data_IF_938082083402
#
_entry.id   IF_938082083402
#
_cell.length_a   1.000
_cell.length_b   1.000
_cell.length_c   1.000
_cell.angle_alpha   90.00
_cell.angle_beta   90.00
_cell.angle_gamma   90.00
#
_symmetry.space_group_name_H-M   'P 1'
#
loop_
_entity.id
_entity.type
_entity.pdbx_description
1 polymer ?
#
# COMPACT_ATOMS: atom_id res chain seq x y z
N UNK A 1 0.13 -73.00 3.39
CA UNK A 1 -0.23 -71.44 3.24
C UNK A 1 -1.04 -70.34 2.98
N UNK A 2 -2.64 -70.80 3.06
CA UNK A 2 -3.10 -69.19 2.99
C UNK A 2 -3.35 -68.46 4.07
N UNK A 3 -3.40 -66.77 3.95
CA UNK A 3 -3.54 -65.98 4.73
C UNK A 3 -3.88 -64.56 3.70
N UNK A 4 -4.78 -64.79 3.27
CA UNK A 4 -6.25 -63.82 4.04
C UNK A 4 -5.63 -62.10 4.40
N UNK A 5 -5.85 -61.66 3.67
CA UNK A 5 -5.47 -59.81 3.67
C UNK A 5 -7.28 -59.31 3.00
N UNK A 6 -8.08 -59.06 4.09
CA UNK A 6 -9.34 -58.56 4.23
C UNK A 6 -8.81 -57.06 4.60
N UNK A 7 -8.73 -56.60 3.31
CA UNK A 7 -8.69 -54.70 2.94
C UNK A 7 -10.38 -54.36 3.66
N UNK A 8 -10.69 -54.00 4.25
CA UNK A 8 -11.45 -52.81 4.41
C UNK A 8 -12.06 -52.05 3.37
N UNK A 9 -13.62 -52.07 2.90
CA UNK A 9 -14.16 -51.04 2.36
C UNK A 9 -15.29 -49.75 2.81
N UNK A 10 -14.40 -48.65 3.09
CA UNK A 10 -15.10 -47.61 3.77
C UNK A 10 -16.06 -47.25 3.11
N UNK A 11 -17.51 -46.45 3.39
CA UNK A 11 -18.44 -46.06 2.47
C UNK A 11 -18.21 -44.63 2.55
N UNK A 12 -19.11 -44.30 0.97
CA UNK A 12 -19.19 -43.00 0.30
C UNK A 12 -19.93 -42.22 1.21
N UNK A 13 -19.70 -41.05 1.13
CA UNK A 13 -20.57 -39.64 1.92
C UNK A 13 -21.70 -39.26 0.73
N UNK A 14 -22.82 -38.84 0.73
CA UNK A 14 -24.13 -38.98 0.26
C UNK A 14 -23.80 -37.28 -0.02
N UNK A 15 -24.52 -37.17 -1.39
CA UNK A 15 -24.37 -35.63 -1.81
C UNK A 15 -25.97 -34.63 -1.27
N UNK A 16 -25.39 -33.77 -0.30
CA UNK A 16 -26.83 -33.13 -0.30
C UNK A 16 -26.43 -32.30 -1.24
N UNK A 17 -27.87 -32.19 -2.36
CA UNK A 17 -28.37 -30.87 -2.86
C UNK A 17 -29.07 -29.83 -1.71
N UNK A 18 -28.02 -28.55 -1.88
CA UNK A 18 -28.63 -27.60 -1.43
C UNK A 18 -29.38 -26.73 -2.68
N UNK A 19 -30.53 -26.24 -2.54
CA UNK A 19 -30.98 -25.86 -3.80
C UNK A 19 -30.90 -24.31 -3.13
N UNK A 20 -30.33 -22.98 -4.39
CA UNK A 20 -30.50 -21.79 -3.93
C UNK A 20 -32.00 -21.24 -4.56
N UNK A 21 -32.77 -20.64 -3.74
CA UNK A 21 -33.98 -20.18 -4.43
C UNK A 21 -33.23 -18.80 -4.37
N UNK A 22 -33.63 -18.54 -5.60
CA UNK A 22 -33.64 -17.25 -6.52
C UNK A 22 -34.34 -16.20 -5.60
N UNK A 23 -34.41 -15.25 -5.29
CA UNK A 23 -35.47 -14.42 -4.67
C UNK A 23 -35.16 -13.00 -5.07
N UNK A 24 -35.87 -12.71 -6.03
CA UNK A 24 -36.20 -11.70 -6.82
C UNK A 24 -36.30 -10.12 -6.34
N UNK A 25 -35.51 -9.36 -6.92
CA UNK A 25 -35.72 -7.97 -6.43
C UNK A 25 -36.96 -7.31 -7.10
N UNK A 26 -37.74 -7.20 -6.44
CA UNK A 26 -38.94 -6.27 -7.14
C UNK A 26 -38.93 -4.99 -6.92
N UNK A 27 -38.45 -3.87 -7.96
CA UNK A 27 -39.14 -2.59 -8.53
C UNK A 27 -40.20 -2.48 -7.52
N UNK A 28 -40.49 -0.81 -6.94
CA UNK A 28 -41.85 0.15 -7.13
C UNK A 28 -41.95 0.43 -5.60
N UNK A 29 -41.84 1.67 -5.37
CA UNK A 29 -42.58 2.97 -6.02
C UNK A 29 -41.83 4.14 -5.29
N UNK A 30 -41.33 4.90 -5.64
CA UNK A 30 -40.72 6.29 -5.18
C UNK A 30 -42.21 7.26 -4.79
N UNK A 31 -42.74 7.13 -3.96
CA UNK A 31 -43.58 8.02 -3.28
C UNK A 31 -43.07 9.23 -2.94
N UNK A 32 -43.26 10.50 -3.69
CA UNK A 32 -42.88 11.60 -3.79
C UNK A 32 -43.14 12.49 -2.29
N UNK A 33 -42.58 13.32 -1.36
CA UNK A 33 -42.93 13.64 -0.22
C UNK A 33 -42.44 15.03 -0.43
N UNK A 34 -43.61 15.97 0.04
CA UNK A 34 -43.46 17.57 0.12
C UNK A 34 -42.54 17.91 0.85
N UNK A 35 -41.85 18.99 0.79
CA UNK A 35 -40.99 19.54 1.56
C UNK A 35 -42.25 20.52 2.07
N UNK A 36 -42.32 21.35 3.04
CA UNK A 36 -42.59 22.84 3.60
C UNK A 36 -41.70 23.80 3.77
N UNK A 37 -41.86 24.16 3.16
CA UNK A 37 -41.11 25.90 3.10
C UNK A 37 -40.92 26.46 4.40
N UNK A 38 -39.51 26.72 4.72
CA UNK A 38 -38.79 27.86 5.38
C UNK A 38 -39.57 29.35 5.52
N UNK A 39 -39.90 29.77 6.61
CA UNK A 39 -40.01 31.45 6.60
C UNK A 39 -38.97 31.91 7.03
N UNK A 40 -38.45 33.71 6.07
CA UNK A 40 -37.54 34.77 6.05
C UNK A 40 -37.35 35.32 6.89
N UNK A 41 -36.63 35.49 7.86
CA UNK A 41 -36.43 36.59 8.39
C UNK A 41 -35.22 37.40 8.33
N UNK A 42 -35.41 38.42 8.26
CA UNK A 42 -34.63 39.67 7.82
C UNK A 42 -33.13 39.93 9.18
N UNK A 43 -32.00 39.94 8.55
CA UNK A 43 -31.16 41.24 8.42
C UNK A 43 -31.32 42.17 9.73
N UNK A 44 -29.74 41.84 10.45
CA UNK A 44 -28.66 42.92 10.92
C UNK A 44 -27.29 43.23 10.29
N UNK A 45 -26.93 44.37 9.79
CA UNK A 45 -25.75 44.61 9.59
C UNK A 45 -25.18 44.71 10.83
N UNK A 46 -23.63 44.18 10.69
CA UNK A 46 -22.70 45.29 10.99
C UNK A 46 -20.91 45.29 10.56
N UNK A 47 -20.92 46.16 9.84
CA UNK A 47 -19.42 46.77 8.91
C UNK A 47 -18.33 46.38 9.96
N UNK A 48 -17.00 45.59 9.53
CA UNK A 48 -15.98 46.02 9.99
C UNK A 48 -14.79 46.13 8.80
N UNK A 49 -14.54 47.38 8.57
CA UNK A 49 -13.72 47.36 7.04
C UNK A 49 -12.33 47.19 7.89
N UNK A 50 -11.76 46.32 7.16
CA UNK A 50 -9.96 46.19 6.96
C UNK A 50 -9.73 46.16 6.10
N UNK A 51 -8.78 47.43 5.20
CA UNK A 51 -8.04 47.11 4.31
C UNK A 51 -6.56 46.46 4.06
N UNK A 52 -5.81 46.59 2.97
CA UNK A 52 -4.45 46.39 2.54
C UNK A 52 -3.62 45.39 2.45
N UNK A 53 -3.59 45.12 1.11
CA UNK A 53 -2.66 45.33 0.57
C UNK A 53 -1.18 44.50 0.56
N UNK A 54 -1.13 44.02 0.02
CA UNK A 54 0.06 44.29 -1.46
C UNK A 54 0.02 42.70 -1.78
N UNK A 55 0.24 42.86 -3.88
CA UNK A 55 0.83 41.60 -4.25
C UNK A 55 2.28 42.29 -5.07
N UNK A 56 3.22 41.77 -5.48
CA UNK A 56 3.93 42.11 -6.77
C UNK A 56 3.61 40.78 -7.95
N UNK A 57 3.21 41.31 -8.70
CA UNK A 57 3.59 41.47 -10.28
C UNK A 57 4.70 40.76 -10.98
N UNK A 58 4.03 40.05 -12.33
CA UNK A 58 5.03 39.55 -12.59
C UNK A 58 5.82 39.97 -13.92
N UNK A 59 6.90 39.16 -13.83
CA UNK A 59 7.95 39.55 -14.80
C UNK A 59 7.63 38.70 -16.13
N UNK A 60 7.13 39.69 -17.23
CA UNK A 60 7.15 38.85 -18.79
C UNK A 60 8.36 39.82 -19.20
N UNK A 61 9.42 38.25 -19.53
CA UNK A 61 10.56 38.89 -20.13
C UNK A 61 9.96 37.64 -21.75
N UNK A 62 9.60 38.48 -22.44
CA UNK A 62 9.95 37.62 -24.11
C UNK A 62 10.91 37.95 -24.48
N UNK A 63 12.01 37.14 -25.05
CA UNK A 63 13.22 37.20 -26.11
C UNK A 63 12.73 36.59 -27.24
N UNK A 64 12.45 37.79 -27.99
CA UNK A 64 11.76 37.12 -29.41
C UNK A 64 13.49 37.06 -30.54
N UNK A 65 13.73 36.34 -30.92
CA UNK A 65 14.73 36.23 -31.89
C UNK A 65 14.56 35.17 -33.34
N UNK A 66 13.91 36.20 -34.05
CA UNK A 66 14.26 36.17 -35.54
C UNK A 66 15.12 36.60 -36.12
N UNK A 67 16.28 35.85 -36.87
CA UNK A 67 16.60 36.36 -38.24
C UNK A 67 17.55 35.43 -38.43
N UNK A 68 17.77 34.87 -40.47
CA UNK A 68 18.31 34.81 -40.96
C UNK A 68 19.54 33.92 -40.96
N UNK A 69 19.93 32.82 -41.77
CA UNK A 69 20.05 32.45 -43.31
C UNK A 69 21.36 33.16 -43.75
N UNK A 70 22.28 32.88 -43.81
CA UNK A 70 23.80 32.88 -44.71
C UNK A 70 24.89 31.47 -44.37
N UNK A 71 25.38 30.50 -44.58
CA UNK A 71 26.37 31.22 -45.83
C UNK A 71 27.21 31.51 -45.42
N UNK A 72 28.61 31.01 -45.18
CA UNK A 72 29.90 31.29 -45.37
C UNK A 72 31.05 30.77 -44.03
N UNK A 73 31.65 29.45 -44.80
CA UNK A 73 33.10 29.19 -44.32
C UNK A 73 33.52 28.32 -43.48
N UNK A 74 34.41 27.65 -43.89
CA UNK A 74 34.97 26.40 -42.81
C UNK A 74 36.39 27.68 -41.90
N UNK A 75 36.29 28.18 -40.91
CA UNK A 75 37.58 28.56 -40.67
C UNK A 75 38.43 27.27 -40.59
N UNK A 76 39.79 27.46 -40.83
CA UNK A 76 40.55 27.02 -40.81
C UNK A 76 41.51 27.25 -39.73
N UNK A 77 41.64 25.44 -38.63
CA UNK A 77 42.16 25.26 -37.48
C UNK A 77 43.82 26.05 -37.02
N UNK A 78 43.36 27.31 -36.13
CA UNK A 78 44.06 27.95 -35.28
C UNK A 78 44.56 27.10 -34.21
N UNK A 79 45.82 26.67 -34.06
CA UNK A 79 46.33 25.89 -33.46
C UNK A 79 46.46 26.74 -31.87
N UNK A 80 45.55 26.61 -31.45
CA UNK A 80 45.59 27.55 -29.83
C UNK A 80 46.61 26.26 -28.79
N UNK A 81 47.81 26.97 -28.73
CA UNK A 81 48.89 26.56 -27.69
C UNK A 81 47.70 25.91 -26.71
N UNK A 82 48.01 24.59 -26.30
CA UNK A 82 47.47 23.88 -24.87
C UNK A 82 47.98 24.72 -24.00
N UNK A 83 46.92 25.24 -22.60
CA UNK A 83 47.23 25.41 -21.54
C UNK A 83 47.88 24.02 -20.53
N UNK A 84 49.12 24.00 -20.44
CA UNK A 84 49.93 23.15 -19.57
C UNK A 84 49.64 23.43 -18.49
N UNK A 85 49.28 23.23 -17.03
CA UNK A 85 48.67 22.86 -15.99
C UNK A 85 47.49 23.80 -15.45
N UNK A 86 46.60 22.79 -15.43
CA UNK A 86 45.18 22.96 -14.61
C UNK A 86 45.62 22.00 -14.17
N UNK A 87 45.84 22.25 -12.59
CA UNK A 87 45.89 21.35 -11.44
C UNK A 87 44.68 20.71 -11.15
N UNK A 88 44.41 19.82 -11.79
CA UNK A 88 43.80 18.51 -11.46
C UNK A 88 43.18 17.97 -9.82
N UNK A 89 44.02 18.19 -9.24
CA UNK A 89 44.20 17.51 -7.34
C UNK A 89 43.26 17.96 -6.86
N UNK A 90 43.28 19.51 -7.50
CA UNK A 90 41.82 20.40 -6.17
C UNK A 90 41.02 20.27 -6.48
N UNK A 91 39.82 19.70 -7.35
CA UNK A 91 38.82 19.34 -7.75
C UNK A 91 37.97 18.31 -7.09
N UNK A 92 38.95 17.08 -6.76
CA UNK A 92 38.39 15.65 -6.26
C UNK A 92 38.46 16.38 -4.60
N UNK A 93 38.81 17.07 -3.73
CA UNK A 93 38.86 17.71 -2.55
C UNK A 93 37.63 18.44 -2.32
N UNK A 94 37.23 19.46 -3.12
CA UNK A 94 36.02 20.27 -2.98
C UNK A 94 34.92 19.03 -3.20
N UNK A 95 34.35 18.21 -4.03
CA UNK A 95 33.35 17.30 -3.70
C UNK A 95 33.49 16.37 -2.67
N UNK A 96 34.73 15.52 -2.73
CA UNK A 96 34.27 14.85 -1.14
C UNK A 96 34.02 15.53 0.20
N UNK A 97 34.45 17.08 0.16
CA UNK A 97 33.85 17.44 1.57
C UNK A 97 32.45 18.27 1.35
N UNK A 98 31.80 18.19 0.10
CA UNK A 98 30.39 18.40 -0.41
C UNK A 98 29.47 16.73 0.03
N UNK A 99 29.90 15.72 -0.48
CA UNK A 99 29.73 14.45 -0.29
C UNK A 99 29.74 14.31 1.59
N UNK A 100 30.63 14.47 2.16
CA UNK A 100 30.94 14.53 3.78
C UNK A 100 29.59 15.29 4.42
N UNK A 101 29.78 16.55 3.82
CA UNK A 101 28.43 17.36 4.32
C UNK A 101 27.21 16.87 4.00
N UNK A 102 26.76 16.27 2.94
CA UNK A 102 25.41 15.77 2.94
C UNK A 102 25.53 14.38 3.62
N UNK A 103 26.26 13.84 3.49
CA UNK A 103 26.37 12.39 4.87
C UNK A 103 25.85 12.67 5.95
N UNK A 104 26.97 14.02 6.89
CA UNK A 104 26.30 14.33 8.20
C UNK A 104 24.78 15.03 8.21
N UNK A 105 24.35 15.50 7.17
CA UNK A 105 22.93 16.10 7.04
C UNK A 105 22.11 14.85 6.91
N UNK A 106 22.42 14.41 6.10
CA UNK A 106 21.57 12.52 6.42
C UNK A 106 21.87 11.84 7.58
N UNK A 107 22.72 12.08 8.50
CA UNK A 107 22.95 11.14 9.60
C UNK A 107 21.98 12.18 10.65
N UNK A 108 22.22 13.18 10.50
CA UNK A 108 21.43 14.17 11.25
C UNK A 108 19.84 14.31 11.16
N UNK A 109 19.35 13.82 10.34
CA UNK A 109 18.32 13.42 10.04
C UNK A 109 17.61 12.28 10.52
N UNK A 110 18.32 10.82 10.19
CA UNK A 110 18.35 9.48 10.58
C UNK A 110 17.84 9.98 12.09
N UNK A 111 18.69 10.57 12.94
CA UNK A 111 18.64 11.12 14.81
C UNK A 111 17.50 11.30 14.87
N UNK A 112 17.01 12.75 14.38
CA UNK A 112 15.89 13.29 14.86
C UNK A 112 14.91 12.49 14.23
N UNK A 113 14.51 11.44 13.13
CA UNK A 113 14.01 10.68 13.06
C UNK A 113 13.83 9.10 14.39
N UNK A 114 14.62 8.77 14.25
CA UNK A 114 15.16 7.67 15.39
C UNK A 114 14.15 8.33 17.14
N UNK A 115 14.96 9.27 17.11
CA UNK A 115 14.42 10.12 18.54
C UNK A 115 12.97 10.57 18.21
N UNK A 116 12.34 11.02 17.59
CA UNK A 116 10.96 10.75 17.34
C UNK A 116 10.21 9.29 17.59
N UNK A 117 10.66 8.02 16.72
CA UNK A 117 10.01 7.25 17.32
C UNK A 117 10.16 6.83 18.76
N UNK A 118 10.98 6.76 19.32
CA UNK A 118 11.29 6.66 20.78
C UNK A 118 10.60 7.21 21.99
N UNK A 119 9.88 8.65 21.17
CA UNK A 119 9.06 9.42 21.66
C UNK A 119 7.45 9.04 21.55
N UNK A 120 7.04 8.60 20.41
CA UNK A 120 5.92 7.99 19.88
C UNK A 120 6.00 6.96 20.87
N UNK A 121 6.85 6.06 21.09
CA UNK A 121 7.05 4.64 21.74
C UNK A 121 6.80 4.90 23.26
N UNK A 122 7.50 5.96 23.74
CA UNK A 122 7.21 6.41 25.35
C UNK A 122 5.82 6.68 25.48
N UNK A 123 5.25 7.10 24.55
CA UNK A 123 3.57 7.75 24.61
C UNK A 123 2.70 6.97 24.36
N UNK A 124 3.28 5.65 24.04
CA UNK A 124 2.18 4.29 23.87
C UNK A 124 2.29 3.50 24.89
N UNK A 125 3.69 3.76 25.54
CA UNK A 125 3.64 2.83 27.12
C UNK A 125 2.67 3.33 28.40
N UNK A 126 2.80 4.90 27.97
CA UNK A 126 1.78 5.82 28.78
C UNK A 126 0.52 5.90 28.62
N UNK A 127 -0.03 5.62 27.17
CA UNK A 127 -1.50 5.70 27.16
C UNK A 127 -1.66 4.00 27.11
N UNK A 128 -1.10 2.78 27.21
CA UNK A 128 -0.86 1.23 28.00
C UNK A 128 -1.13 1.44 29.44
N UNK A 129 -0.96 2.09 29.81
CA UNK A 129 -0.62 2.40 31.63
C UNK A 129 -1.84 3.17 31.90
N UNK A 130 -2.08 3.62 31.43
CA UNK A 130 -3.73 4.31 31.40
C UNK A 130 -4.56 4.15 31.84
N UNK A 131 -5.07 2.59 29.94
CA UNK A 131 -5.65 1.88 29.94
C UNK A 131 -5.89 0.84 31.47
N UNK A 132 -4.58 0.82 31.31
CA UNK A 132 -4.57 -0.78 32.81
C UNK A 132 -4.81 0.23 34.17
N UNK A 133 -4.88 0.82 34.08
CA UNK A 133 -5.89 2.27 35.57
C UNK A 133 -7.28 2.15 35.17
N UNK A 134 -7.54 1.99 33.96
CA UNK A 134 -9.28 2.73 33.79
C UNK A 134 -10.04 1.13 33.76
N UNK A 135 -9.26 0.08 33.31
CA UNK A 135 -9.55 -0.91 33.27
C UNK A 135 -9.51 -1.50 34.54
N UNK A 136 -8.62 -1.47 35.73
CA UNK A 136 -8.69 -1.96 37.15
C UNK A 136 -9.53 -1.15 37.63
N UNK A 137 -10.19 -0.07 37.53
CA UNK A 137 -10.74 1.48 37.96
C UNK A 137 -12.52 0.51 37.55
N UNK A 138 -12.46 -0.11 37.02
CA UNK A 138 -13.68 -0.86 35.97
C UNK A 138 -14.49 -1.89 37.09
N UNK A 139 -12.71 -2.68 36.82
CA UNK A 139 -13.43 -4.06 37.81
C UNK A 139 -13.20 -3.77 39.24
N UNK A 140 -13.32 -2.65 39.74
CA UNK A 140 -13.29 -2.44 41.17
C UNK A 140 -15.01 -1.64 40.93
N UNK A 141 -15.40 -1.23 40.36
CA UNK A 141 -16.64 -0.49 40.17
C UNK A 141 -17.86 -1.78 39.91
N UNK A 142 -17.12 -2.61 39.26
CA UNK A 142 -18.06 -3.77 39.20
C UNK A 142 -18.18 -4.70 40.12
N UNK A 143 -16.91 -4.96 41.10
CA UNK A 143 -17.25 -5.72 42.17
C UNK A 143 -18.34 -4.77 43.45
N UNK A 144 -17.57 -3.38 43.47
CA UNK A 144 -18.91 -2.51 44.26
C UNK A 144 -20.31 -2.91 43.81
N UNK A 145 -20.51 -2.67 42.45
CA UNK A 145 -21.94 -3.16 41.96
C UNK A 145 -22.51 -4.33 42.42
N UNK A 146 -22.06 -5.18 42.31
CA UNK A 146 -22.22 -6.83 42.63
C UNK A 146 -22.34 -6.92 44.12
N UNK A 147 -21.51 -6.06 45.37
CA UNK A 147 -21.60 -6.33 46.55
C UNK A 147 -22.88 -5.00 46.79
N UNK A 148 -23.39 -4.43 46.22
CA UNK A 148 -24.01 -3.28 46.61
C UNK A 148 -25.36 -4.19 45.95
N UNK A 149 -25.13 -5.18 45.03
CA UNK A 149 -26.55 -6.11 44.34
C UNK A 149 -26.98 -7.19 45.47
N UNK A 150 -26.22 -7.61 46.01
CA UNK A 150 -26.21 -8.50 46.92
C UNK A 150 -26.17 -7.79 47.98
N UNK A 151 -26.07 -6.56 48.74
CA UNK A 151 -26.50 -6.00 50.13
C UNK A 151 -28.40 -5.69 49.62
N UNK A 152 -28.88 -5.33 48.14
CA UNK A 152 -29.87 -5.10 48.41
C UNK A 152 -30.82 -6.22 48.04
N UNK A 153 -30.13 -6.96 47.41
CA UNK A 153 -30.91 -8.53 47.38
C UNK A 153 -31.52 -9.48 49.04
N UNK A 154 -30.15 -9.31 49.81
CA UNK A 154 -30.37 -9.57 50.95
C UNK A 154 -31.29 -9.23 51.94
N UNK A 155 -31.25 -7.53 51.67
CA UNK A 155 -32.46 -6.49 52.26
C UNK A 155 -33.74 -7.23 51.78
N UNK A 156 -33.72 -7.42 50.52
CA UNK A 156 -35.20 -7.69 50.23
C UNK A 156 -35.50 -9.24 50.99
N UNK A 157 -35.04 -9.99 50.79
CA UNK A 157 -35.22 -11.58 50.93
C UNK A 157 -35.32 -11.66 52.68
N UNK A 158 -34.34 -10.74 53.37
CA UNK A 158 -33.70 -10.54 54.98
C UNK A 158 -35.01 -10.11 55.57
N UNK A 159 -36.00 -9.37 54.88
CA UNK A 159 -37.55 -8.89 56.09
C UNK A 159 -38.16 -10.07 56.12
N UNK A 160 -38.38 -10.23 57.48
CA UNK A 160 -38.63 -11.76 58.18
C UNK A 160 -40.17 -11.56 57.77
N UNK A 161 -40.90 -12.29 57.15
CA UNK A 161 -42.28 -12.58 56.98
C UNK A 161 -43.23 -12.51 58.09
N UNK A 162 -42.68 -11.45 58.66
CA UNK A 162 -44.11 -11.04 60.05
C UNK A 162 -45.13 -11.25 59.50
N UNK A 163 -45.74 -11.13 58.35
CA UNK A 163 -47.10 -11.01 58.07
C UNK A 163 -47.65 -12.35 58.29
N UNK A 164 -47.29 -13.28 59.19
CA UNK A 164 -48.26 -14.68 58.83
C UNK A 164 -49.20 -14.34 60.16
N UNK A 165 -49.21 -13.30 61.22
CA UNK A 165 -49.92 -12.87 62.36
C UNK A 165 -50.98 -11.47 62.41
N UNK A 166 -51.41 -11.05 61.71
CA UNK A 166 -52.15 -10.50 61.58
C UNK A 166 -53.42 -10.88 60.64
N UNK A 167 -54.65 -11.60 61.34
CA UNK A 167 -55.87 -11.80 61.07
C UNK A 167 -56.49 -10.30 60.69
N UNK A 168 -57.11 -10.04 59.36
CA UNK A 168 -57.94 -8.91 59.06
C UNK A 168 -58.89 -8.70 60.09
N UNK A 169 -58.67 -8.17 61.23
CA UNK A 169 -59.99 -7.69 61.77
C UNK A 169 -60.57 -6.08 61.24
N UNK A 170 -61.53 -6.57 60.33
CA UNK A 170 -62.39 -5.68 59.50
C UNK A 170 -62.42 -4.27 60.13
N UNK A 171 -61.54 -3.49 60.27
CA UNK A 171 -61.91 -1.76 60.36
C UNK A 171 -61.04 -0.86 59.85
N UNK A 172 -59.91 -1.36 59.14
CA UNK A 172 -58.95 0.20 58.69
C UNK A 172 -59.44 1.24 58.60
N UNK A 173 -59.32 2.07 59.77
CA UNK A 173 -59.74 3.48 59.52
C UNK A 173 -59.22 3.66 58.27
N UNK A 174 -60.39 4.84 57.68
CA UNK A 174 -60.63 5.88 56.17
C UNK A 174 -59.64 6.39 56.14
N UNK A 175 -58.73 6.92 56.97
CA UNK A 175 -57.54 7.88 57.20
C UNK A 175 -56.51 6.90 56.32
N UNK A 176 -55.76 5.78 56.61
CA UNK A 176 -54.82 4.98 56.04
C UNK A 176 -55.12 4.59 54.69
N UNK A 177 -56.38 4.47 54.12
CA UNK A 177 -56.57 4.25 52.50
C UNK A 177 -56.52 5.47 51.55
N UNK A 178 -56.37 6.67 52.44
CA UNK A 178 -56.23 8.26 51.75
C UNK A 178 -54.75 8.43 52.01
N UNK A 179 -54.51 8.01 52.87
CA UNK A 179 -52.89 8.23 52.90
C UNK A 179 -52.29 7.09 51.71
N UNK A 180 -52.66 6.00 51.54
CA UNK A 180 -51.89 5.44 50.77
C UNK A 180 -52.39 5.34 49.24
N UNK A 181 -53.40 6.21 48.92
CA UNK A 181 -53.94 6.82 47.81
C UNK A 181 -52.90 7.79 47.25
N UNK A 182 -52.61 8.41 48.26
CA UNK A 182 -52.11 9.94 48.14
C UNK A 182 -50.40 9.56 47.55
N UNK A 183 -49.92 8.47 48.73
CA UNK A 183 -48.78 8.09 48.41
C UNK A 183 -48.24 7.79 46.62
N UNK A 184 -49.40 6.93 46.73
CA UNK A 184 -49.42 6.34 44.95
C UNK A 184 -49.67 7.29 44.23
N UNK A 185 -50.02 8.49 44.76
CA UNK A 185 -50.49 9.66 43.54
C UNK A 185 -49.01 10.32 43.36
N UNK A 186 -48.59 10.66 44.41
CA UNK A 186 -47.14 11.66 44.64
C UNK A 186 -45.88 10.01 44.35
N UNK A 187 -45.76 9.24 43.88
CA UNK A 187 -44.73 8.41 43.01
C UNK A 187 -45.34 8.25 41.42
N UNK A 188 -46.35 8.22 41.68
CA UNK A 188 -47.24 8.35 40.18
C UNK A 188 -46.62 9.50 39.59
N UNK A 189 -46.34 10.42 40.00
CA UNK A 189 -45.72 11.75 39.41
C UNK A 189 -44.77 11.95 39.68
N UNK A 190 -44.14 11.11 40.36
CA UNK A 190 -42.42 11.46 40.47
C UNK A 190 -42.15 10.61 39.89
N UNK A 191 -42.45 9.69 39.61
CA UNK A 191 -42.25 8.86 38.05
C UNK A 191 -42.15 8.93 36.89
N UNK A 192 -43.31 9.89 36.60
CA UNK A 192 -44.02 10.11 35.44
C UNK A 192 -42.35 12.00 35.41
N UNK A 193 -42.66 12.63 35.98
CA UNK A 193 -41.18 13.19 36.01
C UNK A 193 -39.80 13.18 35.65
N UNK A 194 -39.51 11.61 36.46
CA UNK A 194 -38.12 11.14 35.93
C UNK A 194 -37.95 11.03 34.89
N UNK A 195 -39.21 10.21 34.01
CA UNK A 195 -39.28 9.92 32.87
C UNK A 195 -39.08 11.03 31.91
N UNK A 196 -39.91 11.89 32.34
CA UNK A 196 -39.64 13.04 31.38
C UNK A 196 -38.26 13.74 31.43
N UNK A 197 -37.63 13.91 32.64
CA UNK A 197 -36.09 14.30 33.01
C UNK A 197 -34.91 13.56 32.35
N UNK A 198 -35.45 11.67 32.53
CA UNK A 198 -34.78 10.78 31.41
C UNK A 198 -34.96 10.96 30.04
N UNK A 199 -36.11 11.58 29.28
CA UNK A 199 -35.59 11.28 27.76
C UNK A 199 -35.61 12.90 27.30
N UNK A 200 -35.44 14.35 28.54
CA UNK A 200 -34.66 14.75 27.94
C UNK A 200 -33.77 15.59 28.25
N UNK A 201 -32.81 14.41 28.92
CA UNK A 201 -31.70 14.07 29.16
C UNK A 201 -30.72 13.14 27.79
N UNK A 202 -31.80 11.94 27.51
CA UNK A 202 -31.18 11.61 26.07
C UNK A 202 -31.07 11.86 25.68
N UNK A 203 -32.09 13.46 25.06
CA UNK A 203 -32.00 14.44 23.76
C UNK A 203 -31.30 15.18 24.03
N UNK A 204 -30.50 15.20 24.95
CA UNK A 204 -29.01 16.32 25.31
C UNK A 204 -27.55 15.61 25.29
N UNK A 205 -28.23 14.38 25.17
CA UNK A 205 -26.77 13.24 24.74
C UNK A 205 -26.41 12.88 23.64
N UNK A 206 -27.76 12.65 22.76
CA UNK A 206 -28.15 12.48 21.46
C UNK A 206 -27.41 13.50 20.58
N UNK A 207 -27.85 14.29 21.11
CA UNK A 207 -27.43 16.00 20.30
C UNK A 207 -25.84 16.11 20.73
N UNK A 208 -25.46 16.25 21.80
CA UNK A 208 -24.05 16.05 22.31
C UNK A 208 -23.03 14.96 21.30
N UNK A 209 -23.38 14.27 21.09
CA UNK A 209 -23.04 12.44 20.14
C UNK A 209 -22.99 13.11 19.10
N UNK A 210 -23.97 13.46 18.61
CA UNK A 210 -23.84 14.09 16.87
C UNK A 210 -23.55 15.13 16.65
N UNK A 211 -22.75 16.13 17.28
CA UNK A 211 -22.01 16.67 17.34
C UNK A 211 -20.27 16.75 17.53
N UNK A 212 -19.94 15.84 18.27
CA UNK A 212 -18.77 14.74 18.51
C UNK A 212 -18.82 14.30 17.34
N UNK A 213 -19.53 13.57 16.60
CA UNK A 213 -19.41 12.63 15.55
C UNK A 213 -19.22 13.73 14.29
N UNK A 214 -19.95 14.79 14.29
CA UNK A 214 -19.49 16.08 13.33
C UNK A 214 -18.61 16.78 13.24
N UNK A 215 -17.79 16.64 14.56
CA UNK A 215 -16.46 17.45 14.50
C UNK A 215 -15.59 16.25 14.34
N UNK A 216 -15.38 15.01 14.55
CA UNK A 216 -14.51 14.00 14.15
C UNK A 216 -14.68 13.55 13.20
N UNK A 217 -15.73 13.75 11.92
CA UNK A 217 -15.86 13.51 10.53
C UNK A 217 -15.17 14.54 10.11
N UNK A 218 -14.97 16.14 10.15
CA UNK A 218 -14.31 16.88 10.09
C UNK A 218 -13.48 16.95 10.29
N UNK A 219 -12.62 16.58 10.99
CA UNK A 219 -11.08 16.44 11.67
C UNK A 219 -10.34 15.11 10.55
N UNK A 220 -11.36 14.08 9.94
CA UNK A 220 -11.25 13.13 8.87
C UNK A 220 -11.14 13.77 7.83
N UNK A 221 -11.84 14.20 6.83
CA UNK A 221 -11.67 14.64 5.91
C UNK A 221 -10.68 15.59 5.46
N UNK A 222 -10.19 16.93 6.61
CA UNK A 222 -9.15 17.58 6.83
C UNK A 222 -8.07 17.10 6.51
N UNK A 223 -7.79 15.64 7.14
CA UNK A 223 -6.57 15.14 7.57
C UNK A 223 -6.73 14.12 5.96
N UNK A 224 -6.69 13.62 5.53
CA UNK A 224 -7.25 12.82 4.22
C UNK A 224 -6.90 13.70 3.04
N UNK A 225 -7.81 15.13 3.09
CA UNK A 225 -7.14 16.07 1.63
C UNK A 225 -6.12 16.70 2.71
N UNK A 226 -5.57 16.88 3.98
CA UNK A 226 -3.91 16.89 3.72
C UNK A 226 -2.92 15.86 3.25
N UNK A 227 -3.48 14.94 3.24
CA UNK A 227 -2.49 13.23 2.97
C UNK A 227 -2.67 13.76 1.39
N UNK A 228 -3.85 13.43 0.44
CA UNK A 228 -4.27 13.67 -0.77
C UNK A 228 -3.34 14.97 -1.46
N UNK A 229 -3.08 16.47 -0.74
CA UNK A 229 -2.31 17.28 -1.39
C UNK A 229 -1.15 17.19 -1.12
N UNK A 230 -0.61 16.29 -0.12
CA UNK A 230 1.04 15.90 -0.15
C UNK A 230 1.55 14.82 -0.82
N UNK A 231 0.49 13.70 -1.20
CA UNK A 231 0.63 12.84 -2.34
C UNK A 231 0.80 13.82 -3.96
N UNK A 232 -0.21 15.35 -3.94
CA UNK A 232 0.02 15.46 -5.19
C UNK A 232 0.92 16.96 -5.68
N UNK A 233 1.58 16.63 -4.28
CA UNK A 233 2.49 17.88 -3.81
C UNK A 233 3.76 16.66 -4.04
N UNK A 234 3.88 15.41 -4.09
CA UNK A 234 5.07 14.65 -4.33
C UNK A 234 4.96 14.07 -5.98
N UNK A 235 3.94 14.02 -6.31
CA UNK A 235 3.57 13.67 -7.89
C UNK A 235 4.05 14.87 -8.71
N UNK A 236 3.76 15.97 -8.28
CA UNK A 236 3.94 16.92 -9.10
C UNK A 236 5.58 17.59 -9.10
N UNK A 237 6.49 16.89 -8.46
CA UNK A 237 7.86 16.22 -8.60
C UNK A 237 8.08 15.92 -10.16
N UNK A 238 8.75 16.43 -10.56
CA UNK A 238 8.21 16.02 -12.76
C UNK A 238 8.82 14.98 -12.89
N UNK A 239 8.37 13.92 -13.32
CA UNK A 239 8.45 12.85 -13.28
C UNK A 239 10.17 12.64 -13.84
N UNK A 240 10.47 13.31 -14.82
CA UNK A 240 11.87 13.26 -14.76
C UNK A 240 12.78 13.71 -13.33
N UNK A 241 12.61 14.51 -12.43
CA UNK A 241 13.48 14.34 -11.34
C UNK A 241 13.07 13.55 -10.62
N UNK A 242 12.39 12.78 -10.38
CA UNK A 242 11.57 11.31 -9.89
C UNK A 242 12.54 10.45 -10.51
N UNK A 243 12.54 10.32 -11.45
CA UNK A 243 13.52 9.14 -12.68
C UNK A 243 15.39 10.02 -12.14
N UNK A 244 15.37 10.70 -12.55
CA UNK A 244 16.83 11.04 -12.22
C UNK A 244 17.72 11.00 -10.32
N UNK A 245 16.80 11.40 -9.37
CA UNK A 245 16.81 10.86 -8.39
C UNK A 245 17.04 9.18 -7.73
N UNK A 246 15.55 8.80 -8.80
CA UNK A 246 15.62 7.33 -7.92
C UNK A 246 16.63 6.39 -9.41
N UNK A 247 16.77 6.72 -10.79
CA UNK A 247 18.14 6.35 -11.18
C UNK A 247 19.55 7.17 -10.04
N UNK A 248 19.47 7.96 -9.51
CA UNK A 248 20.96 8.15 -9.12
C UNK A 248 21.43 7.28 -7.70
N UNK A 249 19.89 7.51 -6.39
CA UNK A 249 19.83 6.57 -5.87
C UNK A 249 20.05 4.55 -5.85
N UNK A 250 18.99 4.41 -6.73
CA UNK A 250 19.14 2.89 -7.44
C UNK A 250 20.59 2.87 -7.60
N UNK A 251 20.96 3.70 -8.53
CA UNK A 251 22.28 3.42 -8.97
C UNK A 251 23.41 3.77 -7.80
N UNK A 252 23.25 4.63 -6.74
CA UNK A 252 24.08 4.20 -5.48
C UNK A 252 23.98 3.56 -4.80
N UNK A 253 22.67 2.94 -4.54
CA UNK A 253 22.75 1.40 -3.79
C UNK A 253 23.22 -0.11 -4.84
N UNK A 254 23.13 0.17 -6.13
CA UNK A 254 23.92 -0.95 -7.34
C UNK A 254 25.29 -0.43 -6.94
N UNK A 255 26.00 0.87 -7.01
CA UNK A 255 27.64 0.79 -6.95
C UNK A 255 28.11 0.23 -5.36
N UNK A 256 26.88 0.14 -4.21
CA UNK A 256 27.91 -0.23 -2.88
C UNK A 256 27.17 -1.98 -2.89
N UNK A 257 26.66 -2.00 -4.19
CA UNK A 257 25.84 -3.70 -3.34
C UNK A 257 25.91 -4.47 -5.33
N UNK A 258 27.51 -4.70 -5.52
CA UNK A 258 27.77 -5.84 -6.51
C UNK A 258 26.96 -6.79 -6.67
N UNK A 259 26.83 -7.42 -5.34
CA UNK A 259 25.71 -8.46 -5.86
C UNK A 259 24.39 -8.53 -5.47
N UNK A 260 23.75 -7.61 -5.68
CA UNK A 260 22.29 -7.33 -5.97
C UNK A 260 22.55 -6.55 -7.95
N UNK A 261 23.69 -6.00 -8.36
CA UNK A 261 23.44 -5.58 -8.88
C UNK A 261 23.89 -6.48 -10.50
N UNK A 262 24.77 -7.58 -10.06
CA UNK A 262 24.62 -8.50 -10.67
C UNK A 262 23.91 -9.59 -10.70
N UNK A 263 23.09 -9.51 -9.44
CA UNK A 263 21.37 -10.17 -9.57
C UNK A 263 20.70 -9.73 -10.65
N UNK A 264 20.50 -8.23 -10.68
CA UNK A 264 19.93 -7.61 -11.65
C UNK A 264 20.25 -7.45 -13.33
N UNK A 265 21.64 -7.60 -13.29
CA UNK A 265 22.19 -7.88 -14.37
C UNK A 265 21.76 -9.24 -14.84
N UNK A 266 22.12 -10.31 -14.16
CA UNK A 266 21.74 -11.77 -14.87
C UNK A 266 20.31 -12.01 -14.86
N UNK A 267 18.97 -11.21 -14.24
CA UNK A 267 18.00 -11.49 -14.29
C UNK A 267 17.62 -10.91 -15.79
N UNK A 268 17.93 -9.34 -15.93
CA UNK A 268 18.00 -8.80 -17.23
C UNK A 268 18.29 -9.62 -18.49
N UNK A 269 19.72 -10.29 -18.32
CA UNK A 269 20.27 -11.12 -19.16
C UNK A 269 19.18 -12.46 -19.70
N UNK A 270 18.95 -13.00 -18.46
CA UNK A 270 17.72 -14.08 -19.12
C UNK A 270 16.30 -13.55 -19.28
N UNK A 271 15.83 -12.39 -18.67
CA UNK A 271 14.48 -11.58 -19.32
C UNK A 271 14.85 -11.31 -21.08
N UNK A 272 15.90 -10.67 -21.59
CA UNK A 272 16.06 -10.48 -22.75
C UNK A 272 16.41 -11.39 -23.32
N UNK A 273 17.04 -12.76 -23.21
CA UNK A 273 17.01 -13.59 -23.53
C UNK A 273 15.65 -14.79 -24.14
N UNK A 274 14.33 -14.60 -23.00
CA UNK A 274 13.18 -14.99 -23.18
C UNK A 274 12.07 -14.44 -23.94
N UNK A 275 12.42 -12.49 -24.20
CA UNK A 275 12.07 -11.72 -24.94
C UNK A 275 12.21 -12.02 -26.66
N UNK A 276 13.55 -12.21 -26.54
CA UNK A 276 14.16 -12.46 -28.03
C UNK A 276 13.87 -13.66 -28.36
N UNK A 277 13.79 -15.24 -27.91
CA UNK A 277 13.38 -16.12 -28.35
C UNK A 277 11.95 -16.13 -28.40
N UNK A 278 11.39 -15.60 -27.87
CA UNK A 278 9.86 -15.51 -27.60
C UNK A 278 9.49 -14.75 -29.24
N UNK A 279 9.85 -13.63 -29.76
CA UNK A 279 9.96 -12.63 -30.58
C UNK A 279 9.75 -14.18 -31.87
N UNK A 280 11.46 -14.48 -31.74
CA UNK A 280 12.01 -14.92 -32.82
C UNK A 280 11.17 -16.42 -33.37
N UNK A 281 10.50 -17.27 -32.24
CA UNK A 281 9.43 -18.29 -32.24
C UNK A 281 8.25 -17.59 -32.63
N UNK A 282 8.09 -16.09 -32.47
CA UNK A 282 6.55 -15.78 -33.08
C UNK A 282 5.57 -15.76 -32.47
N UNK A 283 5.57 -15.76 -31.50
CA UNK A 283 4.97 -15.74 -30.30
C UNK A 283 4.04 -14.30 -30.07
N UNK A 284 3.01 -13.93 -30.31
CA UNK A 284 2.44 -12.74 -30.32
C UNK A 284 1.47 -12.76 -28.85
N UNK A 285 2.21 -11.67 -27.47
CA UNK A 285 1.50 -11.93 -26.67
C UNK A 285 -0.43 -10.97 -26.87
N UNK A 286 -1.51 -11.64 -26.15
CA UNK A 286 -2.74 -11.11 -26.45
C UNK A 286 -2.12 -9.54 -26.05
N UNK A 287 -3.78 -9.08 -26.52
CA UNK A 287 -3.60 -8.02 -26.18
C UNK A 287 -3.70 -7.38 -25.07
N UNK A 288 -3.18 -6.91 -24.31
CA UNK A 288 -3.04 -6.87 -22.92
C UNK A 288 -2.41 -7.79 -21.96
N UNK A 289 -1.88 -8.93 -22.88
CA UNK A 289 -1.22 -9.42 -21.60
C UNK A 289 0.05 -9.67 -21.93
N UNK A 290 0.68 -8.55 -20.77
CA UNK A 290 2.11 -8.64 -20.06
C UNK A 290 3.47 -8.69 -21.10
N UNK A 291 4.31 -9.35 -21.05
CA UNK A 291 5.84 -9.18 -21.51
C UNK A 291 5.89 -10.30 -22.50
N UNK A 292 6.89 -10.50 -23.52
CA UNK A 292 6.95 -11.39 -24.17
C UNK A 292 7.46 -12.75 -24.05
N UNK A 293 8.31 -12.40 -22.73
CA UNK A 293 9.06 -12.99 -21.58
C UNK A 293 8.14 -13.68 -20.80
N UNK A 294 6.86 -13.02 -20.53
CA UNK A 294 5.66 -13.96 -19.62
C UNK A 294 4.75 -15.16 -20.50
N UNK A 295 4.95 -14.31 -21.65
CA UNK A 295 4.16 -15.16 -22.93
C UNK A 295 4.92 -16.46 -23.13
N UNK A 296 6.74 -16.46 -23.54
CA UNK A 296 7.45 -17.20 -23.49
C UNK A 296 7.16 -18.84 -22.20
N UNK A 297 7.33 -18.07 -21.07
CA UNK A 297 7.45 -18.78 -19.65
C UNK A 297 5.87 -19.44 -19.69
N UNK A 298 4.75 -18.58 -20.27
CA UNK A 298 3.16 -20.09 -20.39
C UNK A 298 3.36 -20.63 -21.69
N UNK A 299 4.13 -20.27 -22.33
CA UNK A 299 3.88 -21.36 -23.49
C UNK A 299 4.40 -22.78 -23.33
N UNK A 300 5.80 -22.73 -23.14
CA UNK A 300 6.77 -23.63 -22.41
C UNK A 300 5.71 -24.32 -21.17
N UNK A 301 4.80 -23.63 -20.18
CA UNK A 301 3.86 -24.44 -19.16
C UNK A 301 4.55 -24.55 -17.82
N UNK A 302 3.98 -25.16 -16.80
CA UNK A 302 4.26 -25.37 -15.39
C UNK A 302 4.75 -26.59 -15.25
N UNK A 303 5.92 -27.17 -16.15
CA UNK A 303 5.86 -28.14 -15.99
C UNK A 303 7.28 -28.16 -14.85
N UNK A 304 7.30 -29.18 -14.21
CA UNK A 304 8.56 -28.74 -12.96
C UNK A 304 10.00 -29.33 -13.29
N UNK A 305 9.71 -30.17 -14.45
CA UNK A 305 10.46 -31.36 -15.59
C UNK A 305 11.62 -30.14 -16.42
N UNK A 306 12.72 -29.48 -16.16
CA UNK A 306 13.43 -29.00 -17.38
C UNK A 306 13.54 -29.46 -18.47
N UNK A 307 13.58 -30.73 -18.57
CA UNK A 307 14.29 -31.35 -19.93
C UNK A 307 12.54 -31.25 -20.70
N UNK A 308 11.17 -31.61 -19.97
CA UNK A 308 10.02 -31.36 -21.07
C UNK A 308 9.86 -30.19 -21.33
N UNK A 309 10.21 -28.94 -20.82
CA UNK A 309 10.46 -27.27 -21.35
C UNK A 309 11.26 -27.63 -22.04
N UNK A 310 12.50 -27.65 -21.98
CA UNK A 310 13.80 -27.63 -22.88
C UNK A 310 13.16 -28.34 -24.26
N UNK A 311 12.44 -29.50 -24.90
CA UNK A 311 11.82 -30.37 -25.68
C UNK A 311 10.66 -29.46 -26.05
N UNK A 312 10.11 -28.77 -25.65
CA UNK A 312 8.52 -27.85 -25.83
C UNK A 312 9.21 -26.64 -26.69
N UNK A 313 10.40 -26.15 -25.92
CA UNK A 313 11.40 -24.89 -26.80
C UNK A 313 11.62 -25.13 -27.30
N UNK A 314 12.69 -26.55 -27.68
CA UNK A 314 13.07 -26.85 -29.71
C UNK A 314 11.88 -27.08 -30.26
N UNK A 315 10.83 -27.88 -29.94
CA UNK A 315 9.62 -27.72 -30.61
C UNK A 315 9.15 -26.47 -31.01
N UNK A 316 9.04 -25.28 -30.84
CA UNK A 316 8.79 -23.96 -31.32
C UNK A 316 9.25 -23.48 -32.23
N UNK A 317 10.81 -24.10 -32.47
CA UNK A 317 11.82 -23.54 -33.50
C UNK A 317 12.06 -24.80 -34.75
N UNK A 318 11.47 -25.66 -34.33
CA UNK A 318 11.67 -26.67 -35.61
C UNK A 318 11.10 -26.57 -37.29
N UNK A 319 10.07 -25.47 -36.97
CA UNK A 319 9.52 -25.22 -38.90
C UNK A 319 10.33 -23.67 -38.84
N UNK A 320 11.21 -23.11 -38.51
CA UNK A 320 11.30 -21.70 -38.60
C UNK A 320 12.85 -21.14 -38.79
N UNK A 321 12.65 -20.38 -39.69
CA UNK A 321 14.17 -19.57 -39.75
C UNK A 321 14.32 -18.75 -38.92
N UNK A 322 15.21 -19.43 -37.99
CA UNK A 322 15.74 -19.17 -36.76
C UNK A 322 17.00 -17.95 -37.14
N UNK A 323 17.66 -16.73 -36.62
CA UNK A 323 18.51 -16.69 -36.75
C UNK A 323 19.84 -16.99 -36.23
N UNK A 324 21.56 -17.03 -37.28
CA UNK A 324 22.25 -17.92 -36.70
C UNK A 324 22.73 -17.74 -35.43
N UNK A 325 22.60 -16.71 -34.53
CA UNK A 325 22.75 -16.23 -32.99
C UNK A 325 21.75 -17.23 -32.39
N UNK A 326 20.34 -17.21 -32.62
CA UNK A 326 19.61 -18.02 -31.60
C UNK A 326 20.27 -19.35 -32.07
N UNK A 327 20.24 -19.87 -33.05
CA UNK A 327 20.63 -21.45 -33.69
C UNK A 327 22.09 -21.84 -32.56
N UNK A 328 22.80 -20.86 -32.42
CA UNK A 328 23.61 -21.01 -30.78
C UNK A 328 23.72 -21.24 -29.77
N UNK A 329 22.31 -20.14 -29.49
CA UNK A 329 21.79 -20.28 -28.20
C UNK A 329 21.05 -22.00 -28.06
N UNK A 330 20.36 -22.27 -28.98
CA UNK A 330 19.27 -23.65 -29.49
C UNK A 330 20.70 -24.83 -28.92
N UNK A 331 21.65 -24.90 -29.76
CA UNK A 331 22.74 -25.64 -29.69
C UNK A 331 23.10 -25.85 -28.37
N UNK A 332 23.62 -24.53 -27.39
CA UNK A 332 23.84 -24.82 -26.45
C UNK A 332 23.00 -25.03 -25.14
N UNK A 333 23.09 -26.45 -24.65
CA UNK A 333 21.48 -27.08 -24.05
C UNK A 333 21.81 -26.43 -22.50
N UNK A 334 22.78 -26.15 -22.12
CA UNK A 334 22.59 -25.67 -20.89
C UNK A 334 22.44 -23.58 -20.83
N UNK A 335 22.60 -23.17 -21.95
CA UNK A 335 22.12 -21.73 -22.08
C UNK A 335 20.82 -22.05 -22.02
N UNK A 336 20.30 -22.63 -23.30
CA UNK A 336 19.12 -23.16 -23.05
C UNK A 336 18.17 -23.26 -21.71
N UNK A 337 18.50 -24.17 -21.06
CA UNK A 337 18.40 -25.05 -19.47
C UNK A 337 18.33 -23.51 -18.27
N UNK A 338 18.66 -22.51 -19.06
CA UNK A 338 19.15 -21.20 -18.16
C UNK A 338 17.76 -20.55 -18.16
N UNK A 339 17.25 -20.26 -19.69
CA UNK A 339 16.58 -19.43 -20.42
C UNK A 339 15.11 -20.13 -19.85
N UNK A 340 15.16 -21.44 -19.65
CA UNK A 340 14.09 -22.15 -19.29
C UNK A 340 13.56 -22.07 -18.03
N UNK A 341 14.47 -22.75 -17.39
CA UNK A 341 14.62 -22.96 -15.81
C UNK A 341 14.59 -21.73 -15.03
N UNK A 342 15.26 -20.29 -15.01
CA UNK A 342 15.24 -19.32 -14.72
C UNK A 342 14.02 -18.31 -14.74
N UNK A 343 12.90 -18.35 -13.84
CA UNK A 343 11.86 -17.53 -14.03
C UNK A 343 12.54 -15.99 -13.69
N UNK A 344 12.81 -14.88 -14.59
CA UNK A 344 12.97 -13.53 -14.75
C UNK A 344 11.65 -12.80 -14.09
N UNK A 345 11.75 -12.73 -12.55
CA UNK A 345 10.98 -12.32 -11.50
C UNK A 345 10.35 -10.45 -11.70
N UNK A 346 11.84 -10.10 -12.92
CA UNK A 346 11.33 -8.53 -13.20
C UNK A 346 10.24 -8.33 -13.94
N UNK A 347 9.46 -7.80 -12.99
CA UNK A 347 7.98 -7.26 -13.68
C UNK A 347 8.29 -6.24 -14.10
N UNK A 348 7.91 -6.22 -15.84
CA UNK A 348 7.52 -5.18 -16.06
C UNK A 348 6.52 -4.14 -15.48
N UNK A 349 7.16 -3.15 -14.78
CA UNK A 349 5.85 -3.04 -13.83
C UNK A 349 5.39 -1.71 -14.38
N UNK A 350 3.66 -1.59 -14.70
CA UNK A 350 2.92 -1.49 -15.62
C UNK A 350 3.19 0.32 -15.37
N UNK A 351 3.72 0.57 -15.40
CA UNK A 351 3.93 2.15 -15.78
C UNK A 351 4.23 2.74 -17.38
N UNK A 352 3.19 2.96 -17.47
CA UNK A 352 2.69 3.01 -19.38
C UNK A 352 4.12 4.00 -20.61
N UNK A 353 5.20 4.43 -19.31
CA UNK A 353 6.47 5.22 -19.69
C UNK A 353 7.43 4.42 -19.28
N UNK A 354 7.83 3.64 -18.48
CA UNK A 354 8.92 2.60 -18.32
C UNK A 354 9.23 0.81 -19.68
N UNK A 355 8.98 1.31 -20.57
CA UNK A 355 9.44 0.47 -21.69
C UNK A 355 10.85 0.14 -21.72
N UNK A 356 11.42 1.00 -21.65
CA UNK A 356 12.95 1.03 -21.52
C UNK A 356 13.30 0.83 -20.77
N UNK A 357 13.52 0.22 -19.68
CA UNK A 357 13.53 0.12 -18.36
C UNK A 357 15.00 -1.27 -18.60
N UNK A 358 15.06 -2.35 -19.27
CA UNK A 358 15.76 -3.23 -19.70
C UNK A 358 16.08 -3.15 -21.08
N UNK A 359 15.90 -2.26 -21.92
CA UNK A 359 16.32 -2.49 -23.35
C UNK A 359 17.40 -2.64 -23.92
N UNK A 360 17.72 -4.18 -24.75
CA UNK A 360 18.72 -3.87 -25.31
C UNK A 360 19.74 -3.19 -25.37
N UNK A 361 20.93 -3.05 -24.92
CA UNK A 361 22.16 -2.22 -25.21
C UNK A 361 22.40 -1.12 -24.19
N UNK A 362 21.51 -1.07 -23.08
CA UNK A 362 21.66 -0.23 -21.67
C UNK A 362 22.50 -0.70 -20.63
N UNK A 363 22.86 -2.03 -20.58
CA UNK A 363 23.64 -2.59 -19.61
C UNK A 363 24.83 -2.60 -20.84
N UNK A 364 26.31 -2.34 -20.69
CA UNK A 364 27.51 -2.78 -21.43
C UNK A 364 27.13 -4.37 -21.62
N UNK A 365 28.20 -4.68 -22.52
CA UNK A 365 28.35 -5.79 -22.39
C UNK A 365 29.41 -6.49 -21.99
N UNK A 366 30.60 -5.44 -21.25
CA UNK A 366 31.49 -5.58 -20.37
C UNK A 366 30.92 -6.18 -19.07
N UNK A 367 29.84 -5.27 -18.51
CA UNK A 367 29.26 -5.64 -17.70
C UNK A 367 28.30 -7.05 -17.34
N UNK A 368 28.13 -7.24 -18.41
CA UNK A 368 27.10 -8.78 -18.30
C UNK A 368 28.43 -10.08 -18.67
N UNK A 369 29.26 -9.34 -19.17
CA UNK A 369 30.64 -10.43 -18.73
C UNK A 369 31.08 -10.58 -18.00
N UNK A 370 31.44 -9.25 -16.66
CA UNK A 370 31.81 -9.51 -15.87
C UNK A 370 30.92 -10.46 -14.53
N UNK A 371 29.65 -10.03 -14.70
CA UNK A 371 28.40 -10.44 -13.95
C UNK A 371 28.16 -12.46 -14.67
N UNK A 372 28.47 -12.67 -15.77
CA UNK A 372 28.83 -13.86 -16.06
C UNK A 372 29.85 -14.43 -15.43
N UNK A 373 31.19 -13.81 -15.39
CA UNK A 373 31.75 -14.53 -14.81
C UNK A 373 31.81 -14.60 -12.72
N UNK A 374 31.62 -13.85 -12.51
CA UNK A 374 31.01 -13.60 -11.00
C UNK A 374 29.68 -14.78 -10.73
N UNK A 375 29.17 -14.92 -11.54
CA UNK A 375 27.80 -16.15 -11.04
C UNK A 375 28.72 -17.19 -11.61
N UNK A 376 29.05 -17.85 -12.33
CA UNK A 376 29.43 -19.07 -12.99
C UNK A 376 30.61 -19.41 -11.84
N UNK A 377 31.41 -18.64 -10.95
CA UNK A 377 32.66 -18.66 -9.72
C UNK A 377 31.56 -19.14 -8.68
N UNK A 378 30.59 -18.10 -8.20
CA UNK A 378 29.68 -18.53 -7.00
C UNK A 378 28.69 -19.16 -6.95
N UNK A 379 28.10 -19.89 -8.49
CA UNK A 379 26.98 -20.64 -8.26
C UNK A 379 26.97 -21.86 -9.15
N UNK A 380 28.49 -22.18 -9.14
CA UNK A 380 28.87 -22.90 -10.45
C UNK A 380 28.09 -22.97 -11.77
N UNK A 381 27.34 -22.13 -12.27
CA UNK A 381 26.80 -22.05 -13.76
C UNK A 381 28.27 -21.55 -14.66
N UNK A 382 27.64 -22.39 -16.03
CA UNK A 382 28.57 -23.08 -17.20
C UNK A 382 28.79 -21.61 -17.52
N UNK A 383 30.02 -21.08 -17.76
CA UNK A 383 30.77 -19.49 -17.75
C UNK A 383 30.19 -19.39 -19.63
N UNK A 384 30.76 -20.43 -20.01
CA UNK A 384 30.79 -20.47 -21.84
C UNK A 384 29.41 -20.01 -22.30
N UNK A 385 28.16 -20.89 -21.49
CA UNK A 385 26.71 -21.08 -21.75
C UNK A 385 25.82 -19.30 -21.49
N UNK A 386 26.58 -18.70 -20.29
CA UNK A 386 26.68 -17.51 -19.85
C UNK A 386 26.45 -16.56 -21.28
N UNK A 387 28.23 -16.69 -21.74
CA UNK A 387 28.72 -15.86 -22.55
C UNK A 387 27.95 -16.10 -23.90
N UNK A 388 27.60 -17.40 -24.43
CA UNK A 388 26.81 -17.32 -25.19
C UNK A 388 25.20 -16.72 -25.29
N UNK A 389 24.52 -16.12 -24.26
CA UNK A 389 23.57 -15.76 -23.73
C UNK A 389 24.01 -14.26 -23.66
N UNK A 390 24.76 -13.00 -23.44
CA UNK A 390 25.76 -12.45 -23.35
C UNK A 390 25.77 -12.20 -25.04
N UNK A 391 26.33 -12.89 -25.94
CA UNK A 391 26.59 -12.31 -27.03
C UNK A 391 25.04 -12.07 -27.84
N UNK A 392 24.30 -13.11 -27.39
CA UNK A 392 22.86 -13.38 -27.89
C UNK A 392 21.94 -12.09 -27.46
N UNK A 393 22.53 -11.19 -26.77
CA UNK A 393 21.39 -9.58 -26.48
C UNK A 393 22.39 -8.86 -26.92
N UNK A 394 24.03 -8.61 -26.32
CA UNK A 394 24.48 -7.91 -26.87
C UNK A 394 25.66 -8.53 -27.77
N UNK A 395 25.51 -8.24 -28.87
CA UNK A 395 26.59 -9.31 -29.51
C UNK A 395 27.87 -8.13 -29.74
N UNK A 396 28.92 -8.74 -29.92
CA UNK A 396 30.14 -8.05 -30.15
C UNK A 396 29.94 -7.02 -31.69
N UNK A 397 30.06 -6.08 -31.89
CA UNK A 397 30.14 -5.16 -32.86
C UNK A 397 31.52 -5.18 -33.61
#
# INVERSE_FOLDING_TARGET
MQGLLRLMKSPSPAKENNGLKSISNGTTEKKAEVIPSKPKESAVTSDTKVSNADSPKAHKEAAQTQTTSSGGEIPKQSKRPFPENLNLSNLDDTRILQQTDALDIREQLLDRRDREFERRDRELDRRERELERRERELDRREREFEQERTRASTFVNGLPMTAALMTPTASTPPVAAELSARLEREVAELKTQFQKSLADERKRSETREAQLEARIQRSLSESLDKERQTYYNFMQMSDHEVSEMVEDTVGYLMEKDEDIADRVRFQSLLYLSQEKLASEAGINPDAGSGSLSVAWRLLLGPSLVTQDRLNKAQELFQDRKVSSQTTKVLQNKLAMEYVVEYSSHLRKEGSESGEQSFAPGRIARSAYLETAKRQSERSGLNYESLVTLVDYISPSS
#
